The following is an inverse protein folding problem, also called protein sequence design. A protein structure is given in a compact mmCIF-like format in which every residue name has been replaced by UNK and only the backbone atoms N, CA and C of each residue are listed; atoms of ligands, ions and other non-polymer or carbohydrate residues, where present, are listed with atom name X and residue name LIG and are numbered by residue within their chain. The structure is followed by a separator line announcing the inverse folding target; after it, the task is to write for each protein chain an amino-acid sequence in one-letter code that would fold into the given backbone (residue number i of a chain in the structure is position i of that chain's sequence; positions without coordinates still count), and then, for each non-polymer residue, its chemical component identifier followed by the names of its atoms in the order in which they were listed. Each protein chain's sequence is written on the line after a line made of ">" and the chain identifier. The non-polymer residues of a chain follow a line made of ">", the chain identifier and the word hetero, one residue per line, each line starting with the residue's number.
data_IF_620882513905
#
_entry.id   IF_620882513905
#
_cell.length_a   1.000
_cell.length_b   1.000
_cell.length_c   1.000
_cell.angle_alpha   90.00
_cell.angle_beta   90.00
_cell.angle_gamma   90.00
#
_symmetry.space_group_name_H-M   'P 1'
#
loop_
_entity.id
_entity.type
_entity.pdbx_description
1 polymer ?
#
# COMPACT_ATOMS: atom_id res chain seq x y z
N UNK A 1 24.12 2.80 -6.05
CA UNK A 1 23.50 4.27 -6.43
C UNK A 1 22.24 4.10 -7.25
N UNK A 2 22.12 3.78 -8.61
CA UNK A 2 21.08 3.68 -8.88
C UNK A 2 19.85 3.01 -8.41
N UNK A 3 20.11 1.92 -8.39
CA UNK A 3 19.42 0.29 -7.41
C UNK A 3 19.16 1.20 -6.34
N UNK A 4 19.81 1.77 -5.16
CA UNK A 4 19.39 2.81 -4.22
C UNK A 4 18.51 3.66 -3.80
N UNK A 5 18.66 4.64 -5.10
CA UNK A 5 17.75 5.50 -5.45
C UNK A 5 16.37 4.96 -5.85
N UNK A 6 16.33 3.96 -7.05
CA UNK A 6 14.85 2.98 -7.23
C UNK A 6 14.50 2.35 -5.91
N UNK A 7 15.13 1.44 -4.73
CA UNK A 7 14.55 1.35 -3.69
C UNK A 7 13.92 2.68 -2.88
N UNK A 8 15.10 3.25 -2.48
CA UNK A 8 14.16 4.44 -2.03
C UNK A 8 12.92 5.31 -2.79
N UNK A 9 12.82 5.82 -3.66
CA UNK A 9 11.33 5.61 -4.50
C UNK A 9 10.42 4.80 -4.33
N UNK A 10 10.83 3.81 -4.25
CA UNK A 10 9.83 1.91 -3.91
C UNK A 10 9.31 2.16 -2.97
N UNK A 11 10.19 2.60 -1.67
CA UNK A 11 9.79 2.63 -0.24
C UNK A 11 8.68 4.06 -0.25
N UNK A 12 8.59 5.09 -0.62
CA UNK A 12 8.19 6.03 -0.42
C UNK A 12 6.85 5.73 -1.33
N UNK A 13 6.64 5.33 -3.02
CA UNK A 13 5.25 5.03 -3.49
C UNK A 13 4.42 4.07 -2.60
N UNK A 14 5.37 3.10 -1.59
CA UNK A 14 4.86 1.86 -1.17
C UNK A 14 3.67 2.87 0.18
N UNK A 15 4.29 3.64 0.90
CA UNK A 15 3.87 4.15 1.71
C UNK A 15 2.67 5.30 1.70
N UNK A 16 2.90 6.12 0.39
CA UNK A 16 2.30 6.87 -0.39
C UNK A 16 0.48 5.77 -0.58
N UNK A 17 0.78 4.40 -1.41
CA UNK A 17 -0.07 3.79 -1.43
C UNK A 17 -0.94 2.97 0.18
N UNK A 18 -0.39 2.94 0.91
CA UNK A 18 -0.82 2.82 2.01
C UNK A 18 -1.78 3.48 2.68
N UNK A 19 -1.42 4.79 2.04
CA UNK A 19 -2.16 5.78 3.65
C UNK A 19 -3.29 6.08 2.47
N UNK A 20 -3.31 5.91 0.83
CA UNK A 20 -4.38 5.96 0.09
C UNK A 20 -4.87 5.06 0.03
N UNK A 21 -5.03 3.74 0.52
CA UNK A 21 -5.21 2.74 0.92
C UNK A 21 -6.56 2.25 1.78
N UNK A 22 -6.00 3.21 3.20
CA UNK A 22 -6.48 3.03 4.07
C UNK A 22 -7.67 4.76 3.94
N UNK A 23 -7.64 5.27 2.95
CA UNK A 23 -8.17 6.60 3.28
C UNK A 23 -9.46 5.96 2.14
N UNK A 24 -9.07 5.32 1.45
CA UNK A 24 -10.30 4.77 0.28
C UNK A 24 -11.21 3.76 1.24
N UNK A 25 -10.77 3.00 2.03
CA UNK A 25 -11.82 2.50 2.95
C UNK A 25 -12.38 3.31 3.71
N UNK A 26 -12.54 4.13 4.58
CA UNK A 26 -12.09 5.47 5.26
C UNK A 26 -13.30 5.97 4.08
N UNK A 27 -13.38 6.52 3.63
CA UNK A 27 -14.04 7.07 2.38
C UNK A 27 -15.19 6.57 2.03
N UNK A 28 -15.05 5.18 1.49
CA UNK A 28 -16.17 4.27 1.13
C UNK A 28 -17.55 4.31 1.88
N UNK A 29 -18.32 4.96 0.73
CA UNK A 29 -20.10 5.02 0.98
C UNK A 29 -20.63 3.38 1.29
N UNK A 30 -21.06 3.46 2.59
CA UNK A 30 -22.15 2.54 3.16
C UNK A 30 -23.38 2.09 2.02
N UNK A 31 -23.65 2.51 1.21
CA UNK A 31 -25.28 2.61 0.70
C UNK A 31 -25.13 1.31 0.51
N UNK A 32 -24.64 0.32 0.15
CA UNK A 32 -24.95 -0.89 -0.31
C UNK A 32 -23.76 -1.94 0.26
N UNK A 33 -24.76 -2.87 0.86
CA UNK A 33 -23.38 -3.45 1.86
C UNK A 33 -22.87 -4.56 0.98
N UNK A 34 -23.05 -4.81 0.01
CA UNK A 34 -22.44 -5.89 -1.16
C UNK A 34 -21.15 -4.96 -1.66
N UNK A 35 -21.58 -4.28 -2.17
CA UNK A 35 -20.46 -2.99 -2.91
C UNK A 35 -19.65 -3.11 -2.01
N UNK A 36 -20.13 -2.44 -0.37
CA UNK A 36 -19.00 -1.75 0.40
C UNK A 36 -18.01 -2.62 0.66
N UNK A 37 -18.29 -4.06 1.19
CA UNK A 37 -17.99 -5.17 1.42
C UNK A 37 -16.46 -5.99 0.00
N UNK A 38 -17.12 -5.57 -0.95
CA UNK A 38 -16.40 -5.97 -1.88
C UNK A 38 -15.24 -4.77 -2.15
N UNK A 39 -15.48 -3.11 -2.28
CA UNK A 39 -14.75 -2.34 -2.26
C UNK A 39 -13.46 -2.24 -0.91
N UNK A 40 -14.07 -2.36 0.12
CA UNK A 40 -13.19 -2.53 1.12
C UNK A 40 -12.44 -3.25 1.55
N UNK A 41 -12.56 -4.63 0.65
CA UNK A 41 -11.41 -5.80 0.45
C UNK A 41 -10.36 -5.65 -0.91
N UNK A 42 -11.25 -5.37 -1.46
CA UNK A 42 -9.88 -4.28 -2.71
C UNK A 42 -9.16 -3.80 -2.16
N UNK A 43 -9.69 -2.51 -1.82
CA UNK A 43 -8.59 -1.40 -0.84
C UNK A 43 -7.26 -1.93 0.20
N UNK A 44 -8.03 -3.11 0.86
CA UNK A 44 -7.60 -4.02 1.87
C UNK A 44 -6.25 -4.21 1.13
N UNK A 45 -6.50 -5.25 0.37
CA UNK A 45 -5.82 -6.16 -0.46
C UNK A 45 -4.54 -5.17 -1.26
N UNK A 46 -4.91 -4.12 -1.69
CA UNK A 46 -3.95 -2.68 -2.05
C UNK A 46 -3.36 -2.08 -0.77
N UNK A 47 -3.54 -1.91 0.29
CA UNK A 47 -3.11 -2.02 1.31
C UNK A 47 -1.91 -3.06 1.88
N UNK A 48 -2.76 -4.43 2.23
CA UNK A 48 -1.55 -5.00 2.23
C UNK A 48 -0.58 -5.33 1.57
N UNK A 49 -0.17 -5.23 0.39
CA UNK A 49 0.15 -5.57 -1.15
C UNK A 49 1.19 -4.17 -1.04
N UNK A 50 0.81 -3.22 -0.53
CA UNK A 50 1.83 -1.91 -0.25
C UNK A 50 3.07 -2.15 1.29
N UNK A 51 2.56 -2.92 2.12
CA UNK A 51 3.42 -3.28 3.27
C UNK A 51 4.27 -4.22 2.97
N UNK A 52 3.52 -4.92 2.37
CA UNK A 52 4.50 -6.08 1.70
C UNK A 52 5.86 -6.17 0.63
N UNK A 53 5.44 -4.95 -0.56
CA UNK A 53 6.73 -4.03 -0.84
C UNK A 53 7.16 -3.40 -0.18
N UNK A 54 6.99 -2.42 0.55
CA UNK A 54 7.36 -1.59 2.18
C UNK A 54 8.85 -2.25 2.48
N UNK A 55 7.79 -3.65 2.97
CA UNK A 55 9.04 -4.24 3.24
C UNK A 55 9.83 -4.99 3.27
N UNK A 56 10.01 -5.32 1.80
CA UNK A 56 10.89 -6.20 0.61
C UNK A 56 11.82 -5.14 0.29
N UNK A 57 11.09 -4.08 0.10
CA UNK A 57 12.31 -2.35 -0.12
C UNK A 57 13.04 -2.21 0.64
N UNK A 58 12.73 -2.18 1.94
CA UNK A 58 13.66 -1.80 3.47
C UNK A 58 14.39 -2.95 3.74
N UNK A 59 14.01 -4.36 3.65
CA UNK A 59 15.10 -5.00 3.67
C UNK A 59 16.16 -4.99 2.83
N UNK A 60 15.88 -4.96 1.43
CA UNK A 60 16.82 -4.90 0.34
C UNK A 60 17.57 -3.59 0.83
N UNK A 61 17.06 -2.70 1.30
CA UNK A 61 18.45 -1.36 1.39
C UNK A 61 19.10 -1.38 2.56
N UNK A 62 17.98 -2.00 3.53
CA UNK A 62 18.69 -2.31 5.17
C UNK A 62 19.81 -3.59 5.13
N UNK A 63 19.90 -4.73 4.15
CA UNK A 63 20.46 -5.91 3.92
C UNK A 63 21.72 -5.65 4.07
N UNK A 64 22.30 -5.26 4.94
CA UNK A 64 24.15 -5.98 5.70
C UNK A 64 24.09 -6.61 6.42
#
# INVERSE_FOLDING_TARGET
>A
MFTDTLLTILVIYSFAFFITGILMIILEPKDDENRYQQKVTEYSMLAIGSVATLSFSLFSLTGF
#
